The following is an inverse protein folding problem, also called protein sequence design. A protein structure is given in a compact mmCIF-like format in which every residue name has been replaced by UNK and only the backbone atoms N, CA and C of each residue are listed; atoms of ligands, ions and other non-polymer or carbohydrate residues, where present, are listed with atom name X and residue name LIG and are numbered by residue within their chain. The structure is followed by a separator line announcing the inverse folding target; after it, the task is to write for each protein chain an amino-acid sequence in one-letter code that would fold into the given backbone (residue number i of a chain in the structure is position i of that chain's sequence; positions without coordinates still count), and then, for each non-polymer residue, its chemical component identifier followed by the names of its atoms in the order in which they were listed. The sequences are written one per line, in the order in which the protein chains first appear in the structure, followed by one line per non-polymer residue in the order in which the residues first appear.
data_IF_377217584526
#
_entry.id   IF_377217584526
#
_cell.length_a   1.000
_cell.length_b   1.000
_cell.length_c   1.000
_cell.angle_alpha   90.00
_cell.angle_beta   90.00
_cell.angle_gamma   90.00
#
_symmetry.space_group_name_H-M   'P 1'
#
loop_
_entity.id
_entity.type
_entity.pdbx_description
1 polymer ?
#
# COMPACT_ATOMS: atom_id res chain seq x y z
N UNK A 1 30.81 43.88 -2.05
CA UNK A 1 30.27 43.16 -1.36
C UNK A 1 29.59 41.80 -1.30
N UNK A 2 30.73 40.86 -0.38
CA UNK A 2 30.48 39.53 -0.95
C UNK A 2 29.33 38.81 -0.28
N UNK A 3 28.25 38.45 0.00
CA UNK A 3 27.14 38.11 0.82
C UNK A 3 27.39 36.43 1.01
N UNK A 4 28.31 36.20 1.68
CA UNK A 4 28.43 35.06 2.58
C UNK A 4 26.71 34.38 2.49
N UNK A 5 26.52 33.15 1.76
CA UNK A 5 25.27 32.52 1.82
C UNK A 5 25.83 31.54 3.03
N UNK A 6 24.89 31.56 4.39
CA UNK A 6 25.15 30.22 5.90
C UNK A 6 25.00 29.24 4.65
N UNK A 7 25.52 27.95 5.24
CA UNK A 7 25.56 26.75 5.03
C UNK A 7 24.21 26.51 5.93
N UNK A 8 23.19 25.52 4.95
CA UNK A 8 21.93 25.01 5.22
C UNK A 8 22.25 24.15 6.40
N UNK A 9 22.67 24.39 7.43
CA UNK A 9 22.66 23.06 8.39
C UNK A 9 21.09 22.76 9.16
N UNK A 10 21.07 21.65 8.02
CA UNK A 10 20.01 20.45 7.53
C UNK A 10 19.83 19.80 9.13
N UNK A 11 19.46 20.21 10.20
CA UNK A 11 19.41 19.53 11.10
C UNK A 11 18.29 18.52 11.08
N UNK A 12 19.48 17.78 11.27
CA UNK A 12 18.19 15.98 10.96
C UNK A 12 17.41 16.35 12.36
N UNK A 13 15.83 16.78 11.91
CA UNK A 13 15.13 16.55 12.37
C UNK A 13 14.66 15.36 13.68
N UNK A 14 15.40 15.21 14.79
CA UNK A 14 15.11 13.76 14.94
C UNK A 14 13.73 13.93 15.44
N UNK A 15 12.60 12.71 14.93
CA UNK A 15 11.35 12.56 15.44
C UNK A 15 11.16 12.64 16.82
N UNK A 16 10.05 13.39 16.87
CA UNK A 16 9.85 13.54 18.27
C UNK A 16 8.85 12.48 18.83
N UNK A 17 8.78 12.82 20.09
CA UNK A 17 8.12 11.68 20.95
C UNK A 17 6.93 10.96 19.95
N UNK A 18 6.01 12.26 19.98
CA UNK A 18 4.76 12.18 19.37
C UNK A 18 4.84 11.19 17.81
N UNK A 19 5.63 11.70 17.17
CA UNK A 19 5.74 11.20 15.76
C UNK A 19 6.20 9.67 15.51
N UNK A 20 7.17 9.34 16.55
CA UNK A 20 7.31 7.99 16.24
C UNK A 20 6.20 6.95 17.44
N UNK A 21 5.25 7.45 17.91
CA UNK A 21 4.05 6.63 18.59
C UNK A 21 3.17 6.66 17.66
N UNK A 22 2.88 7.33 16.55
CA UNK A 22 2.54 7.44 15.22
C UNK A 22 2.59 6.49 14.79
N UNK A 23 4.29 6.30 14.24
CA UNK A 23 4.51 5.80 13.28
C UNK A 23 4.27 4.38 13.58
N UNK A 24 4.86 4.02 15.25
CA UNK A 24 4.59 2.29 15.41
C UNK A 24 3.04 2.31 15.45
N UNK A 25 2.46 3.25 15.51
CA UNK A 25 1.14 2.99 15.91
C UNK A 25 0.46 2.10 14.68
N UNK A 26 0.68 3.10 13.25
CA UNK A 26 0.39 2.67 11.90
C UNK A 26 1.03 1.56 11.36
N UNK A 27 2.06 1.16 11.81
CA UNK A 27 2.81 -0.08 11.71
C UNK A 27 2.14 -1.02 12.45
N UNK A 28 2.18 -1.22 13.51
CA UNK A 28 1.38 -2.54 14.11
C UNK A 28 -0.11 -2.58 13.46
N UNK A 29 -1.06 -1.36 13.78
CA UNK A 29 -2.30 -1.71 12.86
C UNK A 29 -2.03 -1.93 11.22
N UNK A 30 -1.61 -2.16 10.76
CA UNK A 30 -1.06 -2.46 8.92
C UNK A 30 -1.05 -3.37 9.26
N UNK A 31 0.60 -3.93 9.58
CA UNK A 31 0.82 -5.08 10.16
C UNK A 31 -0.28 -6.12 10.09
N UNK A 32 -0.78 -5.74 11.22
CA UNK A 32 -1.79 -6.87 11.89
C UNK A 32 -3.36 -7.06 10.71
N UNK A 33 -3.73 -5.59 10.07
CA UNK A 33 -4.16 -5.52 8.63
C UNK A 33 -3.85 -7.14 7.70
N UNK A 34 -2.38 -6.93 7.60
CA UNK A 34 -1.78 -7.89 6.40
C UNK A 34 -1.77 -9.24 6.62
N UNK A 35 -1.03 -9.35 8.33
CA UNK A 35 -1.80 -10.70 8.81
C UNK A 35 -2.81 -11.31 8.76
N UNK A 36 -4.19 -10.63 8.80
CA UNK A 36 -5.05 -11.32 8.80
C UNK A 36 -5.58 -11.37 7.30
N UNK A 37 -5.80 -10.42 6.75
CA UNK A 37 -5.78 -11.20 5.28
C UNK A 37 -5.07 -12.20 4.44
N UNK A 38 -3.82 -12.06 4.78
CA UNK A 38 -2.69 -13.34 4.59
C UNK A 38 -3.31 -14.57 4.92
N UNK A 39 -3.84 -14.67 6.37
CA UNK A 39 -4.72 -15.82 7.06
C UNK A 39 -6.10 -16.04 5.94
N UNK A 40 -6.78 -15.28 6.03
CA UNK A 40 -8.08 -15.40 5.09
C UNK A 40 -7.93 -15.82 4.00
N UNK A 41 -6.33 -15.20 2.90
CA UNK A 41 -6.23 -15.85 1.67
C UNK A 41 -5.73 -17.11 1.71
N UNK A 42 -5.53 -17.51 2.91
CA UNK A 42 -4.73 -18.80 2.92
C UNK A 42 -6.11 -20.15 3.42
N UNK A 43 -7.09 -19.54 3.83
CA UNK A 43 -8.07 -20.59 4.28
C UNK A 43 -9.67 -20.33 3.15
N UNK A 44 -9.03 -19.47 1.76
CA UNK A 44 -9.72 -19.74 0.90
C UNK A 44 -8.74 -20.05 -0.57
N UNK A 45 -9.13 -21.45 -1.10
CA UNK A 45 -8.26 -21.97 -2.03
C UNK A 45 -8.38 -20.85 -2.94
N UNK A 46 -7.15 -19.94 -3.17
CA UNK A 46 -6.95 -19.06 -4.33
C UNK A 46 -7.23 -19.38 -5.64
N UNK A 47 -8.19 -18.65 -6.19
CA UNK A 47 -8.11 -19.11 -7.99
C UNK A 47 -6.70 -18.51 -8.65
N UNK A 48 -6.49 -19.33 -9.77
CA UNK A 48 -5.22 -18.93 -11.04
C UNK A 48 -5.17 -17.71 -11.07
N UNK A 49 -6.45 -16.83 -11.12
CA UNK A 49 -6.46 -15.17 -11.78
C UNK A 49 -6.33 -14.37 -10.76
N UNK A 50 -6.29 -14.91 -9.64
CA UNK A 50 -5.37 -14.18 -8.27
C UNK A 50 -4.42 -13.55 -8.76
N UNK A 51 -3.27 -14.81 -9.01
CA UNK A 51 -2.10 -14.86 -9.13
C UNK A 51 -1.28 -14.01 -10.38
N UNK A 52 -2.27 -14.06 -11.19
CA UNK A 52 -1.57 -13.24 -12.49
C UNK A 52 -2.55 -11.79 -12.32
N UNK A 53 -3.28 -11.30 -11.65
CA UNK A 53 -3.92 -9.85 -11.32
C UNK A 53 -2.81 -9.17 -10.25
N UNK A 54 -2.36 -10.04 -9.78
CA UNK A 54 -1.06 -10.17 -8.73
C UNK A 54 0.41 -9.42 -9.36
N UNK A 55 0.26 -10.71 -10.30
CA UNK A 55 1.63 -10.24 -11.07
C UNK A 55 1.40 -9.45 -12.41
N UNK A 56 0.38 -8.73 -12.68
CA UNK A 56 0.14 -8.10 -13.38
C UNK A 56 0.20 -6.24 -12.65
N UNK A 57 -0.19 -6.41 -11.32
CA UNK A 57 0.04 -5.35 -10.74
C UNK A 57 1.82 -5.01 -10.38
N UNK A 58 2.56 -5.84 -10.14
CA UNK A 58 3.60 -6.16 -9.84
C UNK A 58 4.59 -6.01 -11.21
N UNK A 59 3.98 -6.34 -11.98
CA UNK A 59 4.15 -5.77 -13.45
C UNK A 59 4.28 -4.16 -13.93
N UNK A 60 2.99 -3.99 -13.78
CA UNK A 60 2.55 -2.95 -14.12
C UNK A 60 2.78 -1.70 -13.51
N UNK A 61 3.23 -2.03 -11.76
CA UNK A 61 3.80 -1.01 -10.79
C UNK A 61 5.09 -0.36 -11.34
N UNK A 62 5.65 -0.43 -12.25
CA UNK A 62 6.55 0.52 -12.80
C UNK A 62 6.08 1.41 -13.96
N UNK A 63 4.86 1.37 -14.23
CA UNK A 63 4.31 2.63 -15.18
C UNK A 63 3.86 3.67 -14.50
N UNK A 64 4.10 4.95 -13.82
CA UNK A 64 3.69 5.83 -13.76
C UNK A 64 3.42 6.75 -14.93
N UNK A 65 2.15 7.04 -15.60
CA UNK A 65 2.06 7.50 -16.71
C UNK A 65 2.30 9.15 -15.83
N UNK A 66 2.93 9.58 -16.09
CA UNK A 66 3.18 11.03 -15.88
C UNK A 66 2.44 12.11 -16.56
N UNK A 67 0.94 12.68 -16.34
CA UNK A 67 0.26 13.49 -16.67
C UNK A 67 0.92 14.67 -16.66
N UNK A 68 1.01 15.83 -17.73
CA UNK A 68 2.31 16.89 -18.00
C UNK A 68 1.04 18.37 -16.88
N UNK A 69 0.92 17.46 -16.07
CA UNK A 69 0.35 18.79 -14.96
C UNK A 69 0.38 18.56 -13.64
N UNK A 70 1.37 17.70 -13.11
CA UNK A 70 2.22 17.64 -11.81
C UNK A 70 1.34 16.68 -11.21
N UNK A 71 0.51 16.07 -11.83
CA UNK A 71 -0.72 14.88 -11.27
C UNK A 71 0.36 13.79 -11.46
N UNK A 72 0.74 12.47 -10.62
CA UNK A 72 0.88 11.52 -10.88
C UNK A 72 0.11 10.52 -10.78
N UNK A 73 -1.06 9.91 -11.57
CA UNK A 73 -2.13 8.91 -11.06
C UNK A 73 -1.17 7.98 -11.08
N UNK A 74 -0.83 7.07 -9.86
CA UNK A 74 -0.80 5.80 -9.94
C UNK A 74 -1.60 4.38 -10.52
N UNK A 75 -0.90 4.05 -12.04
CA UNK A 75 -1.71 2.69 -12.48
C UNK A 75 -1.93 1.43 -11.32
N UNK A 76 -0.80 1.66 -10.65
CA UNK A 76 -1.37 0.31 -9.35
C UNK A 76 -2.17 1.04 -8.45
N UNK A 77 -2.56 2.09 -8.37
CA UNK A 77 -3.96 1.80 -7.35
C UNK A 77 -4.84 1.35 -8.19
N UNK A 78 -5.24 1.62 -9.28
CA UNK A 78 -6.55 1.34 -10.05
C UNK A 78 -6.48 -0.06 -9.60
N UNK A 79 -5.12 -1.15 -9.69
CA UNK A 79 -5.05 -2.52 -9.93
C UNK A 79 -5.64 -2.93 -8.34
N UNK A 80 -5.04 -2.08 -7.37
CA UNK A 80 -5.35 -2.21 -5.56
C UNK A 80 -7.04 -2.14 -5.45
N UNK A 81 -7.45 -1.03 -6.27
CA UNK A 81 -9.24 -1.44 -6.33
C UNK A 81 -9.88 -2.10 -7.07
N UNK A 82 -9.10 -2.58 -7.91
CA UNK A 82 -9.61 -3.79 -9.54
C UNK A 82 -9.28 -5.31 -8.47
N UNK A 83 -8.55 -5.55 -7.33
CA UNK A 83 -8.86 -7.03 -6.74
C UNK A 83 -9.56 -6.71 -5.29
N UNK A 84 -9.77 -5.33 -4.49
CA UNK A 84 -10.72 -5.04 -3.81
C UNK A 84 -11.75 -5.73 -4.04
N UNK A 85 -12.24 -5.74 -5.31
CA UNK A 85 -13.66 -5.33 -6.01
C UNK A 85 -13.92 -6.92 -6.25
N UNK A 86 -13.03 -7.48 -6.92
CA UNK A 86 -12.79 -8.71 -7.54
C UNK A 86 -12.65 -10.12 -6.51
N UNK A 87 -11.79 -9.88 -5.56
CA UNK A 87 -11.01 -10.80 -4.87
C UNK A 87 -11.39 -10.42 -3.46
N UNK A 88 -11.62 -9.45 -3.45
CA UNK A 88 -12.22 -8.70 -1.84
C UNK A 88 -11.06 -8.06 -0.73
N UNK A 89 -11.36 -8.00 0.27
CA UNK A 89 -11.29 -6.59 1.08
C UNK A 89 -9.48 -7.47 1.50
N UNK A 90 -8.98 -8.29 1.85
CA UNK A 90 -7.79 -9.17 1.86
C UNK A 90 -6.75 -9.15 0.54
N UNK A 91 -7.43 -9.85 -0.40
CA UNK A 91 -6.33 -9.61 -1.80
C UNK A 91 -5.83 -8.14 -1.98
N UNK A 92 -7.06 -7.25 -2.02
CA UNK A 92 -6.52 -6.02 -1.81
C UNK A 92 -5.60 -4.98 -0.85
N UNK A 93 -5.58 -5.39 0.42
CA UNK A 93 -4.99 -5.29 1.61
C UNK A 93 -3.42 -5.86 1.48
N UNK A 94 -3.38 -7.17 0.47
CA UNK A 94 -2.13 -8.01 0.79
C UNK A 94 -1.24 -6.95 -0.99
N UNK A 95 -1.83 -6.71 -1.87
CA UNK A 95 -1.74 -6.34 -3.46
C UNK A 95 -0.94 -4.93 -2.85
N UNK A 96 -1.66 -4.24 -2.11
CA UNK A 96 -1.20 -3.06 -1.71
C UNK A 96 0.08 -2.77 -0.90
N UNK A 97 0.25 -3.46 0.13
CA UNK A 97 1.35 -4.26 1.04
C UNK A 97 2.52 -4.22 0.19
N UNK A 98 2.45 -4.94 -0.84
CA UNK A 98 3.27 -5.56 -2.02
C UNK A 98 3.75 -4.21 -2.78
N UNK A 99 3.41 -3.44 -3.37
CA UNK A 99 3.54 -2.07 -4.03
C UNK A 99 3.69 -1.10 -2.67
N UNK A 100 3.49 -1.16 -1.57
CA UNK A 100 4.76 -0.20 -0.51
C UNK A 100 5.18 -0.70 -0.59
N UNK A 101 5.39 -1.99 -0.64
CA UNK A 101 7.89 -2.82 -0.09
C UNK A 101 8.54 -2.44 -1.67
N UNK A 102 7.67 -2.85 -3.11
CA UNK A 102 8.35 -2.59 -3.87
C UNK A 102 8.92 -1.15 -4.53
N UNK A 103 8.19 0.08 -3.75
CA UNK A 103 8.28 0.76 -4.43
C UNK A 103 9.36 1.34 -3.03
N UNK A 104 9.41 1.10 -1.87
CA UNK A 104 10.35 0.84 -1.12
C UNK A 104 11.65 0.91 -0.96
N UNK A 105 11.45 -0.20 -1.89
CA UNK A 105 13.32 -1.29 -2.45
C UNK A 105 13.91 -0.65 -3.47
N UNK A 106 12.76 -0.01 -4.36
CA UNK A 106 13.35 0.49 -5.59
C UNK A 106 13.32 2.01 -5.50
N UNK A 107 13.35 2.50 -4.60
CA UNK A 107 13.52 3.89 -4.34
C UNK A 107 14.84 3.91 -3.39
N UNK A 108 15.21 3.20 -3.02
CA UNK A 108 16.34 2.74 -1.86
C UNK A 108 17.92 2.91 -2.25
N UNK A 109 17.95 3.85 -2.50
CA UNK A 109 19.17 4.52 -3.56
C UNK A 109 20.66 4.21 -2.67
N UNK A 110 20.37 4.26 -1.08
CA UNK A 110 21.45 4.05 -0.88
C UNK A 110 21.63 3.44 0.87
N UNK A 111 20.72 3.51 1.29
CA UNK A 111 20.39 2.74 2.82
C UNK A 111 19.05 2.58 3.24
N UNK A 112 18.25 1.39 3.19
CA UNK A 112 16.71 1.32 3.21
C UNK A 112 16.59 1.08 4.60
N UNK A 113 15.88 2.13 5.37
CA UNK A 113 15.48 2.21 6.22
C UNK A 113 14.30 2.06 6.77
N UNK A 114 14.73 0.78 7.54
CA UNK A 114 13.70 -0.55 7.53
C UNK A 114 12.29 -0.13 8.17
N UNK A 115 12.06 1.05 9.03
CA UNK A 115 10.76 1.65 9.49
C UNK A 115 10.41 2.75 8.63
N UNK A 116 10.85 2.95 7.71
CA UNK A 116 9.98 3.62 6.52
C UNK A 116 9.60 3.02 5.35
N UNK A 117 10.05 1.71 5.30
CA UNK A 117 9.60 0.38 4.75
C UNK A 117 8.48 0.24 4.70
N UNK A 118 8.49 -0.47 6.53
CA UNK A 118 7.06 -0.52 6.69
C UNK A 118 6.09 -0.10 7.05
N UNK A 119 6.43 1.70 7.22
CA UNK A 119 5.55 2.37 7.39
C UNK A 119 4.43 2.47 6.07
N UNK A 120 5.64 2.66 5.29
CA UNK A 120 4.89 3.22 3.57
C UNK A 120 3.87 1.50 2.89
N UNK A 121 4.46 0.25 3.57
CA UNK A 121 3.55 -0.50 3.74
C UNK A 121 2.66 -0.95 4.16
N UNK A 122 2.27 -0.53 5.71
CA UNK A 122 1.24 -0.55 6.84
C UNK A 122 0.20 0.83 6.57
N UNK A 123 0.69 1.61 6.05
CA UNK A 123 -0.49 2.74 6.01
C UNK A 123 -1.46 2.35 4.81
N UNK A 124 -0.62 2.63 3.54
CA UNK A 124 -1.70 2.20 2.71
C UNK A 124 -2.58 0.68 3.04
N UNK A 125 -1.59 -0.05 3.99
CA UNK A 125 -2.59 -1.64 4.21
C UNK A 125 -3.75 -1.19 4.73
N UNK A 126 -3.66 -0.59 5.57
CA UNK A 126 -4.67 -0.29 6.93
C UNK A 126 -5.98 0.38 6.16
N UNK A 127 -5.61 1.63 5.51
CA UNK A 127 -5.88 1.92 4.29
C UNK A 127 -7.16 1.58 3.75
N UNK A 128 -6.51 0.82 2.96
CA UNK A 128 -7.24 -0.10 2.10
C UNK A 128 -8.28 -1.63 2.82
N UNK A 129 -7.95 -1.95 4.12
CA UNK A 129 -8.62 -2.72 4.73
C UNK A 129 -9.36 -1.79 5.35
N UNK A 130 -9.68 -0.93 5.87
CA UNK A 130 -10.90 -0.34 6.73
C UNK A 130 -11.91 0.25 5.54
N UNK A 131 -11.06 0.63 4.41
CA UNK A 131 -12.09 1.27 3.16
C UNK A 131 -12.63 -0.32 2.08
N UNK A 132 -12.30 -0.66 2.23
CA UNK A 132 -12.60 -2.31 1.51
C UNK A 132 -13.65 -2.84 2.53
N UNK A 133 -13.73 -3.14 3.96
CA UNK A 133 -14.87 -3.27 4.53
C UNK A 133 -15.76 -2.34 4.61
N UNK A 134 -15.71 -0.75 4.54
CA UNK A 134 -16.45 0.24 4.30
C UNK A 134 -17.18 0.06 3.74
N UNK A 135 -16.45 0.07 2.21
CA UNK A 135 -17.18 0.15 1.09
C UNK A 135 -18.38 -1.28 1.01
N UNK A 136 -17.97 -2.96 1.15
CA UNK A 136 -19.06 -3.97 1.06
C UNK A 136 -20.00 -3.78 1.98
N UNK A 137 -19.88 -3.55 3.46
CA UNK A 137 -20.78 -3.31 4.38
C UNK A 137 -21.82 -2.16 3.94
N UNK A 138 -21.39 -1.02 3.32
CA UNK A 138 -22.22 0.21 3.02
C UNK A 138 -22.63 0.04 2.28
N UNK A 139 -22.22 -0.83 0.85
CA UNK A 139 -23.16 -0.99 -0.31
C UNK A 139 -23.86 -2.20 -0.13
N UNK A 140 -23.87 -3.22 0.52
CA UNK A 140 -24.12 -3.92 0.55
C UNK A 140 -24.04 -5.34 -0.42
N UNK A 141 -22.76 -5.15 -0.94
CA UNK A 141 -22.70 -6.41 -2.27
C UNK A 141 -21.03 -6.94 -1.64
N UNK A 142 -21.05 -8.27 -2.16
CA UNK A 142 -19.96 -9.05 -2.04
C UNK A 142 -18.52 -8.63 -3.00
N UNK A 143 -17.52 -9.43 -2.72
CA UNK A 143 -16.75 -9.49 -3.97
C UNK A 143 -17.61 -10.28 -5.14
N UNK A 144 -17.14 -9.53 -5.93
CA UNK A 144 -17.73 -10.48 -7.48
C UNK A 144 -17.49 -11.78 -8.24
N UNK A 145 -16.30 -12.20 -7.58
CA UNK A 145 -16.06 -13.50 -7.79
C UNK A 145 -16.86 -14.57 -6.96
N UNK A 146 -17.23 -14.20 -5.65
CA UNK A 146 -17.95 -15.23 -4.41
C UNK A 146 -19.62 -15.18 -5.01
N UNK A 147 -20.06 -13.95 -6.07
CA UNK A 147 -21.28 -13.78 -6.58
C UNK A 147 -21.52 -14.93 -7.74
N UNK A 148 -20.26 -14.79 -8.37
CA UNK A 148 -20.41 -15.81 -9.75
C UNK A 148 -20.56 -17.49 -9.45
N UNK A 149 -20.52 -18.13 -8.07
CA UNK A 149 -20.29 -19.59 -7.55
C UNK A 149 -21.88 -19.84 -7.18
N UNK A 150 -22.91 -18.91 -7.44
CA UNK A 150 -24.16 -19.25 -7.04
C UNK A 150 -25.33 -19.35 -8.11
#
# INVERSE_FOLDING_TARGET
LGRTVPPRVEAGRRMTVGGRTYVATVIVAGVAAVVFSLRELQLHALSYQWYMLAALTLVSGSATVNLSIGISISVSETFVFFAVLLFGPAAGTVMVALDGLVISFWMAKRRPEWYRALFNMAAPAISIWVASHVLFTTAGIQPLLNQQYR
#
